data_IF_187880626058
#
_entry.id   IF_187880626058
#
_cell.length_a   1.000
_cell.length_b   1.000
_cell.length_c   1.000
_cell.angle_alpha   90.00
_cell.angle_beta   90.00
_cell.angle_gamma   90.00
#
_symmetry.space_group_name_H-M   'P 1'
#
loop_
_entity.id
_entity.type
_entity.pdbx_description
1 polymer ?
#
# COMPACT_ATOMS: atom_id res chain seq x y z
N UNK A 1 29.39 -11.66 3.07
CA UNK A 1 28.04 -11.84 1.65
C UNK A 1 27.37 -12.42 1.95
N UNK A 2 27.53 -13.60 2.66
CA UNK A 2 25.96 -14.01 3.25
C UNK A 2 24.85 -13.96 4.37
N UNK A 3 25.56 -12.26 4.80
CA UNK A 3 24.56 -11.52 5.80
C UNK A 3 23.95 -10.70 4.68
N UNK A 4 24.19 -10.09 3.69
CA UNK A 4 23.84 -8.82 2.62
C UNK A 4 22.87 -9.52 1.79
N UNK A 5 22.78 -11.30 2.04
CA UNK A 5 22.19 -12.09 0.78
C UNK A 5 20.50 -12.31 1.91
N UNK A 6 20.96 -12.39 3.25
CA UNK A 6 19.94 -12.50 4.20
C UNK A 6 18.89 -10.58 4.28
N UNK A 7 19.71 -9.59 4.31
CA UNK A 7 19.10 -8.58 4.32
C UNK A 7 18.15 -8.19 3.05
N UNK A 8 18.92 -8.59 2.07
CA UNK A 8 17.86 -8.58 0.31
C UNK A 8 16.61 -9.03 0.74
N UNK A 9 16.75 -10.50 0.99
CA UNK A 9 15.62 -11.05 0.96
C UNK A 9 14.69 -10.62 2.05
N UNK A 10 14.93 -10.19 3.51
CA UNK A 10 13.99 -9.71 4.55
C UNK A 10 13.42 -8.41 3.68
N UNK A 11 14.46 -7.62 3.29
CA UNK A 11 13.79 -6.42 2.17
C UNK A 11 12.81 -6.63 1.48
N UNK A 12 13.03 -7.66 0.44
CA UNK A 12 12.31 -8.01 -0.68
C UNK A 12 10.86 -8.83 0.09
N UNK A 13 10.82 -9.51 1.05
CA UNK A 13 9.15 -10.03 1.77
C UNK A 13 8.68 -8.95 2.65
N UNK A 14 9.45 -7.98 3.29
CA UNK A 14 8.59 -6.85 3.88
C UNK A 14 8.03 -5.70 2.60
N UNK A 15 8.42 -5.71 1.67
CA UNK A 15 8.16 -4.82 0.00
C UNK A 15 7.08 -5.95 -0.59
N UNK A 16 7.18 -7.26 -0.50
CA UNK A 16 6.15 -7.85 -0.99
C UNK A 16 4.85 -8.22 -0.04
N UNK A 17 5.06 -7.86 1.37
CA UNK A 17 4.23 -7.89 2.42
C UNK A 17 3.31 -6.75 2.24
N UNK A 18 4.09 -5.33 2.07
CA UNK A 18 3.49 -3.96 1.62
C UNK A 18 2.94 -3.58 0.37
N UNK A 19 3.01 -4.48 -0.23
CA UNK A 19 2.41 -4.74 -1.82
C UNK A 19 1.25 -5.46 -1.50
N UNK A 20 0.93 -6.44 -0.61
CA UNK A 20 -0.08 -7.11 -0.95
C UNK A 20 -1.65 -6.52 -0.24
N UNK A 21 -1.16 -5.40 1.00
CA UNK A 21 -1.83 -4.95 1.63
C UNK A 21 -2.29 -3.91 1.07
N UNK A 22 -1.58 -3.15 0.42
CA UNK A 22 -2.20 -2.26 -0.65
C UNK A 22 -3.02 -2.86 -1.24
N UNK A 23 -2.34 -3.83 -2.24
CA UNK A 23 -3.54 -4.70 -3.06
C UNK A 23 -4.99 -4.99 -2.23
N UNK A 24 -4.85 -5.59 -1.18
CA UNK A 24 -6.01 -5.79 -0.08
C UNK A 24 -7.39 -4.57 -0.25
N UNK A 25 -6.64 -3.27 -0.12
CA UNK A 25 -7.25 -2.29 0.34
C UNK A 25 -8.12 -1.92 -1.24
N UNK A 26 -7.51 -1.98 -2.16
CA UNK A 26 -8.51 -1.79 -3.52
C UNK A 26 -9.23 -2.88 -4.45
N UNK A 27 -8.85 -4.25 -3.71
CA UNK A 27 -9.55 -5.11 -4.26
C UNK A 27 -10.40 -6.28 -3.23
N UNK A 28 -9.93 -6.08 -2.44
CA UNK A 28 -10.11 -7.22 -0.77
C UNK A 28 -11.51 -7.51 -0.66
N UNK A 29 -12.45 -6.46 -1.12
CA UNK A 29 -13.95 -6.70 -1.50
C UNK A 29 -13.86 -7.27 -2.82
N UNK A 30 -13.20 -7.25 -3.39
CA UNK A 30 -13.62 -8.76 -4.69
C UNK A 30 -13.32 -9.83 -3.97
N UNK A 31 -12.74 -10.35 -2.79
CA UNK A 31 -12.62 -11.87 -2.40
C UNK A 31 -13.60 -12.48 -1.73
N UNK A 32 -13.51 -13.52 -1.88
CA UNK A 32 -14.90 -14.03 -0.61
C UNK A 32 -14.30 -13.37 0.93
N UNK A 33 -15.34 -13.56 1.49
CA UNK A 33 -15.18 -13.05 2.52
C UNK A 33 -13.85 -13.95 3.71
N UNK A 34 -14.18 -15.27 3.35
CA UNK A 34 -13.35 -15.82 4.05
C UNK A 34 -11.33 -15.97 3.74
N UNK A 35 -11.16 -15.56 2.62
CA UNK A 35 -10.16 -14.40 2.05
C UNK A 35 -9.74 -13.20 2.77
N UNK A 36 -10.48 -12.27 2.60
CA UNK A 36 -10.38 -11.46 3.08
C UNK A 36 -9.97 -11.56 4.68
N UNK A 37 -10.97 -12.30 5.26
CA UNK A 37 -10.48 -12.17 6.82
C UNK A 37 -9.28 -12.65 6.99
N UNK A 38 -8.46 -13.94 6.30
CA UNK A 38 -7.54 -14.31 6.39
C UNK A 38 -6.52 -13.53 6.20
N UNK A 39 -6.88 -12.75 4.88
CA UNK A 39 -5.31 -12.27 4.50
C UNK A 39 -5.73 -10.70 5.25
N UNK A 40 -6.43 -9.92 5.48
CA UNK A 40 -6.76 -8.70 6.74
C UNK A 40 -5.80 -9.53 8.04
N UNK A 41 -6.37 -10.30 8.27
CA UNK A 41 -5.27 -10.73 9.82
C UNK A 41 -3.92 -10.93 9.60
N UNK A 42 -3.52 -11.43 8.43
CA UNK A 42 -2.22 -11.57 8.03
C UNK A 42 -1.18 -10.77 8.09
N UNK A 43 -1.90 -9.96 6.56
CA UNK A 43 -0.98 -8.58 6.32
C UNK A 43 -1.29 -6.92 6.94
N UNK A 44 -2.15 -6.84 7.89
CA UNK A 44 -3.06 -6.16 8.45
C UNK A 44 -2.89 -6.35 9.82
N UNK A 45 -3.29 -7.55 10.66
CA UNK A 45 -3.39 -7.28 12.06
C UNK A 45 -1.90 -7.70 12.58
N UNK A 46 -0.71 -8.27 11.79
CA UNK A 46 0.31 -9.24 12.17
C UNK A 46 -0.32 -10.51 13.05
N UNK A 47 -0.99 -10.88 12.63
CA UNK A 47 -0.83 -12.58 13.48
C UNK A 47 -0.78 -13.75 12.28
N UNK A 48 0.02 -14.75 12.88
CA UNK A 48 1.06 -15.84 12.11
C UNK A 48 -0.18 -16.82 12.25
N UNK A 49 0.36 -17.42 11.07
CA UNK A 49 -0.90 -18.52 10.58
C UNK A 49 -1.06 -20.06 11.38
N UNK A 50 -0.27 -19.98 12.95
CA UNK A 50 -0.97 -20.76 14.12
C UNK A 50 -2.47 -19.85 14.66
N UNK A 51 -1.90 -18.69 15.08
CA UNK A 51 -3.21 -17.64 15.58
C UNK A 51 -4.45 -17.51 14.39
N UNK A 52 -4.21 -17.52 12.95
CA UNK A 52 -5.27 -17.53 11.89
C UNK A 52 -5.96 -18.53 12.23
N UNK A 53 -5.41 -20.03 12.24
CA UNK A 53 -5.69 -21.23 12.36
C UNK A 53 -6.52 -22.04 13.64
N UNK A 54 -5.62 -21.10 14.99
CA UNK A 54 -6.91 -21.30 16.16
C UNK A 54 -7.86 -20.00 16.25
N UNK A 55 -7.89 -18.90 15.81
CA UNK A 55 -9.07 -18.37 15.92
C UNK A 55 -10.54 -18.69 15.07
N UNK A 56 -9.73 -18.91 13.92
CA UNK A 56 -10.94 -19.42 12.59
C UNK A 56 -11.41 -21.32 12.38
N UNK A 57 -10.66 -21.58 13.37
CA UNK A 57 -11.24 -23.05 13.51
C UNK A 57 -10.56 -24.22 12.38
N UNK A 58 -9.59 -23.48 11.59
CA UNK A 58 -9.26 -24.30 10.53
C UNK A 58 -7.37 -24.74 10.36
N UNK A 59 -6.94 -25.42 9.99
CA UNK A 59 -5.84 -25.88 10.05
C UNK A 59 -4.71 -25.00 9.37
N UNK A 60 -3.60 -24.76 10.32
CA UNK A 60 -2.40 -24.07 9.53
C UNK A 60 -2.03 -23.86 7.54
N UNK A 61 -2.61 -25.64 7.63
CA UNK A 61 -2.07 -25.66 5.62
C UNK A 61 -3.57 -25.10 4.88
N UNK A 62 -4.91 -25.02 6.03
CA UNK A 62 -5.99 -24.00 5.39
C UNK A 62 -5.81 -22.64 5.41
N UNK A 63 -5.10 -22.10 6.39
CA UNK A 63 -4.58 -20.94 5.83
C UNK A 63 -3.57 -20.30 5.06
N UNK A 64 -2.26 -21.25 5.29
CA UNK A 64 -1.50 -21.05 3.85
C UNK A 64 -2.11 -20.62 2.52
N UNK A 65 -2.83 -22.12 2.30
CA UNK A 65 -3.31 -21.87 1.36
C UNK A 65 -4.70 -21.12 0.86
N UNK A 66 -4.57 -20.66 1.81
CA UNK A 66 -5.98 -19.35 1.62
C UNK A 66 -5.07 -17.83 1.28
N UNK A 67 -4.04 -18.03 1.88
CA UNK A 67 -3.65 -16.75 1.45
C UNK A 67 -3.12 -16.73 0.09
N UNK A 68 -2.11 -18.08 0.12
CA UNK A 68 -1.70 -17.90 -1.41
C UNK A 68 -2.42 -17.84 -2.33
N UNK A 69 -3.74 -18.27 -2.66
CA UNK A 69 -5.00 -17.90 -3.46
C UNK A 69 -5.48 -16.87 -3.08
N UNK A 70 -5.85 -15.99 -2.13
CA UNK A 70 -6.05 -14.78 -2.08
C UNK A 70 -5.01 -13.22 -2.72
N UNK A 71 -3.48 -13.70 -2.46
CA UNK A 71 -2.71 -13.03 -3.36
C UNK A 71 -2.54 -12.91 -4.37
N UNK A 72 -2.71 -14.55 -5.64
CA UNK A 72 -2.66 -14.61 -6.63
C UNK A 72 -4.49 -14.19 -7.27
N UNK A 73 -5.15 -14.07 -6.58
CA UNK A 73 -6.21 -13.49 -6.92
C UNK A 73 -6.43 -11.35 -7.01
N UNK A 74 -6.02 -11.08 -5.85
CA UNK A 74 -5.40 -9.85 -5.71
C UNK A 74 -4.14 -9.34 -7.11
N UNK A 75 -3.52 -9.96 -7.41
CA UNK A 75 -2.13 -10.07 -8.54
C UNK A 75 -2.99 -9.60 -9.86
N UNK A 76 -3.74 -11.01 -9.73
CA UNK A 76 -4.67 -11.09 -11.12
C UNK A 76 -5.96 -9.64 -11.60
N UNK A 77 -6.15 -9.13 -10.22
CA UNK A 77 -6.96 -8.19 -10.57
C UNK A 77 -6.10 -6.88 -10.72
N UNK A 78 -5.03 -6.50 -9.80
CA UNK A 78 -4.22 -5.54 -10.46
C UNK A 78 -3.96 -5.45 -11.99
N UNK A 79 -3.47 -7.31 -12.31
CA UNK A 79 -2.67 -6.98 -13.73
C UNK A 79 -4.00 -6.83 -15.12
N UNK A 80 -5.18 -6.81 -14.33
CA UNK A 80 -6.27 -6.67 -15.17
C UNK A 80 -6.98 -4.90 -15.02
N UNK A 81 -6.62 -4.27 -13.68
CA UNK A 81 -7.36 -3.28 -13.52
C UNK A 81 -6.03 -2.29 -13.70
N UNK A 82 -5.60 -2.39 -12.77
CA UNK A 82 -4.47 -1.67 -12.50
C UNK A 82 -4.43 -0.51 -11.85
N UNK A 83 -5.49 -0.34 -10.63
CA UNK A 83 -5.41 0.73 -10.10
C UNK A 83 -4.89 1.13 -8.77
N UNK A 84 -3.76 0.23 -8.22
CA UNK A 84 -2.64 0.32 -7.39
C UNK A 84 -1.95 1.02 -8.14
N UNK A 85 -1.55 0.47 -9.14
CA UNK A 85 0.22 1.30 -10.14
C UNK A 85 -0.32 2.74 -10.47
N UNK A 86 -1.98 2.79 -11.00
CA UNK A 86 -2.18 3.92 -11.31
C UNK A 86 -2.25 4.79 -10.43
N UNK A 87 -2.99 4.29 -8.88
CA UNK A 87 -2.74 5.33 -7.29
C UNK A 87 -1.18 6.04 -7.37
N UNK A 88 -0.56 5.08 -7.54
CA UNK A 88 1.37 5.46 -7.03
C UNK A 88 1.64 6.30 -8.38
N UNK A 89 1.22 5.81 -9.52
CA UNK A 89 1.82 7.20 -10.62
C UNK A 89 0.93 8.40 -10.04
N UNK A 90 0.06 8.56 -9.87
CA UNK A 90 -0.73 9.92 -8.91
C UNK A 90 -0.17 10.30 -8.20
N UNK A 91 0.08 9.25 -7.13
CA UNK A 91 0.97 9.89 -6.03
C UNK A 91 2.18 10.49 -6.30
N UNK A 92 2.89 9.91 -6.76
CA UNK A 92 4.49 10.65 -7.36
C UNK A 92 3.96 11.91 -8.08
N UNK A 93 3.34 11.90 -9.21
CA UNK A 93 2.94 13.22 -9.86
C UNK A 93 2.59 14.53 -9.06
N UNK A 94 1.94 13.77 -8.15
CA UNK A 94 1.31 14.78 -6.59
C UNK A 94 2.32 15.43 -6.15
N UNK A 95 3.32 14.58 -5.29
CA UNK A 95 4.24 15.00 -4.45
C UNK A 95 5.56 15.61 -5.83
N UNK A 96 5.47 15.44 -6.74
CA UNK A 96 6.32 16.53 -7.49
C UNK A 96 5.78 17.80 -7.94
N UNK A 97 4.42 18.26 -7.86
CA UNK A 97 3.75 19.09 -8.12
C UNK A 97 3.93 19.89 -6.62
N UNK A 98 3.66 19.12 -5.16
CA UNK A 98 4.05 19.87 -3.98
C UNK A 98 5.43 20.50 -4.05
N UNK A 99 6.75 19.35 -4.16
CA UNK A 99 8.08 19.54 -4.35
C UNK A 99 8.38 20.91 -5.36
N UNK A 100 7.66 21.37 -6.08
CA UNK A 100 8.07 22.30 -7.49
C UNK A 100 7.30 23.37 -7.16
N UNK A 101 6.12 23.58 -5.80
CA UNK A 101 5.76 24.60 -5.35
C UNK A 101 6.17 25.00 -4.10
N UNK A 102 6.78 24.13 -3.68
CA UNK A 102 7.45 24.25 -1.87
C UNK A 102 9.00 25.44 -2.56
N UNK A 103 9.40 24.31 -3.83
CA UNK A 103 10.46 25.16 -4.80
C UNK A 103 10.27 26.66 -4.61
N UNK A 104 9.36 27.19 -5.29
CA UNK A 104 8.73 28.32 -5.53
C UNK A 104 8.68 29.02 -4.44
N UNK A 105 8.33 28.69 -3.22
CA UNK A 105 7.97 29.38 -1.99
C UNK A 105 9.25 29.89 -1.90
N UNK A 106 10.35 29.10 -2.07
CA UNK A 106 11.95 29.51 -1.30
C UNK A 106 12.53 30.12 -2.84
N UNK A 107 12.28 29.94 -3.79
CA UNK A 107 12.98 30.83 -4.71
C UNK A 107 12.09 32.35 -4.80
N UNK A 108 11.07 32.72 -4.79
CA UNK A 108 10.29 33.39 -4.85
C UNK A 108 9.58 34.04 -3.48
N UNK A 109 10.36 34.27 -2.16
CA UNK A 109 9.36 34.30 -1.12
C UNK A 109 7.80 35.59 -0.96
N UNK A 110 7.45 36.56 -1.93
CA UNK A 110 6.60 37.10 -2.45
C UNK A 110 5.49 36.38 -2.75
N UNK A 111 5.76 34.94 -3.36
CA UNK A 111 5.06 33.97 -3.61
C UNK A 111 4.00 33.79 -2.35
N UNK A 112 5.05 33.59 -1.38
CA UNK A 112 4.14 33.04 -0.10
C UNK A 112 3.13 33.56 0.28
N UNK A 113 2.88 34.97 0.19
CA UNK A 113 1.89 35.91 0.25
C UNK A 113 0.89 36.03 -0.38
N UNK A 114 1.11 35.16 -1.83
CA UNK A 114 -0.41 35.06 -2.47
C UNK A 114 -1.33 33.96 -2.03
N UNK A 115 -2.05 34.15 -1.94
CA UNK A 115 -3.57 33.61 -1.31
C UNK A 115 -3.78 32.17 -1.99
N UNK A 116 -3.77 31.97 -3.30
CA UNK A 116 -3.98 31.07 -4.45
C UNK A 116 -3.09 30.18 -4.24
N UNK A 117 -1.63 30.69 -4.00
CA UNK A 117 -0.40 29.84 -3.94
C UNK A 117 -0.67 28.90 -2.81
N UNK A 118 -0.84 29.79 -1.53
CA UNK A 118 -1.34 29.31 -0.78
C UNK A 118 -2.70 27.93 -0.46
N UNK A 119 -3.41 28.58 -0.94
CA UNK A 119 -4.79 27.47 -1.66
C UNK A 119 -4.50 26.23 -2.38
N UNK A 120 -3.52 26.19 -3.11
CA UNK A 120 -3.08 25.45 -3.98
C UNK A 120 -1.94 23.82 -2.83
N UNK A 121 -1.09 24.77 -2.49
CA UNK A 121 -0.30 24.05 -1.61
C UNK A 121 -0.81 23.24 -0.41
N UNK A 122 -1.71 24.11 0.32
CA UNK A 122 -2.60 23.38 1.19
C UNK A 122 -3.57 22.23 0.46
N UNK A 123 -4.65 22.33 -0.86
CA UNK A 123 -4.86 21.34 -1.44
C UNK A 123 -3.87 20.15 -1.32
N UNK A 124 -3.12 20.37 -2.08
CA UNK A 124 -2.38 19.29 -2.52
C UNK A 124 -2.02 18.52 -1.00
N UNK A 125 -1.39 19.40 -0.09
CA UNK A 125 -0.96 18.74 1.30
C UNK A 125 -1.95 17.81 1.71
N UNK A 126 -3.58 18.43 1.71
CA UNK A 126 -4.27 17.23 2.05
C UNK A 126 -4.60 16.40 1.97
N UNK A 127 -4.65 16.32 0.53
CA UNK A 127 -4.77 15.39 -0.48
C UNK A 127 -3.57 13.87 -0.51
N UNK A 128 -1.92 14.68 -0.15
CA UNK A 128 -1.05 13.29 0.37
C UNK A 128 -1.38 12.78 1.70
N UNK A 129 -1.93 13.66 2.56
CA UNK A 129 -1.99 13.56 4.18
C UNK A 129 -3.06 12.30 3.93
N UNK A 130 -4.37 11.65 3.15
CA UNK A 130 -5.25 11.35 3.04
C UNK A 130 -4.73 9.91 2.27
N UNK A 131 -3.23 9.85 1.75
CA UNK A 131 -3.18 8.80 0.79
C UNK A 131 -2.52 7.79 1.81
#
# INVERSE_FOLDING_TARGET
>A
MKDNIKIEAALAEGTQFYEVSMLLDFYGQLLTARQYEILDLYYNDDYSLGEIAEELGISRQGVHDSIRKGRTALENYEARLGLATRFREQEEIMKKALSCLNRVEREVPQAAGNKSFQEAVKALGKVMDSL
#
